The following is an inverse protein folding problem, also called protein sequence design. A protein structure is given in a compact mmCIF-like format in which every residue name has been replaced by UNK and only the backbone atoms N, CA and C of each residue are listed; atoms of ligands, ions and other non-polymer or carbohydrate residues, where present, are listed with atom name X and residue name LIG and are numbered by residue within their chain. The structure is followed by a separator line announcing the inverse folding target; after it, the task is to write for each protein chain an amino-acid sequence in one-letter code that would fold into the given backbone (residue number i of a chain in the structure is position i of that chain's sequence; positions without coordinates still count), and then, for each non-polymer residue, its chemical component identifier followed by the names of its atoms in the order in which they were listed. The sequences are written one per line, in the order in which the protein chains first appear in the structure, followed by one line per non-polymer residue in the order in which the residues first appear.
data_IF_621255286648
#
_entry.id   IF_621255286648
#
_cell.length_a   1.000
_cell.length_b   1.000
_cell.length_c   1.000
_cell.angle_alpha   90.00
_cell.angle_beta   90.00
_cell.angle_gamma   90.00
#
_symmetry.space_group_name_H-M   'P 1'
#
loop_
_entity.id
_entity.type
_entity.pdbx_description
1 polymer ?
#
# COMPACT_ATOMS: atom_id res chain seq x y z
N UNK A 1 4.88 -10.53 -33.33
CA UNK A 1 4.18 -10.03 -32.43
C UNK A 1 5.17 -8.83 -31.75
N UNK A 2 5.03 -7.52 -31.29
CA UNK A 2 5.82 -6.46 -30.68
C UNK A 2 6.05 -7.26 -29.75
N UNK A 3 7.43 -7.29 -28.71
CA UNK A 3 7.41 -7.39 -27.83
C UNK A 3 7.42 -6.17 -26.56
N UNK A 4 6.35 -6.57 -25.42
CA UNK A 4 5.85 -5.90 -25.04
C UNK A 4 7.18 -5.30 -24.00
N UNK A 5 7.41 -4.03 -23.83
CA UNK A 5 8.89 -3.30 -22.66
C UNK A 5 8.07 -3.38 -21.86
N UNK A 6 8.19 -4.03 -20.26
CA UNK A 6 7.87 -3.91 -18.84
C UNK A 6 8.48 -2.73 -18.21
N UNK A 7 7.28 -1.72 -18.30
CA UNK A 7 7.61 0.00 -17.83
C UNK A 7 7.01 0.05 -16.34
N UNK A 8 7.92 1.00 -15.29
CA UNK A 8 7.42 1.31 -14.07
C UNK A 8 6.65 2.37 -14.51
N UNK A 9 5.37 2.41 -14.14
CA UNK A 9 4.62 3.95 -13.92
C UNK A 9 5.40 5.47 -13.16
N UNK A 10 5.37 6.23 -14.17
CA UNK A 10 6.31 7.13 -13.34
C UNK A 10 5.56 7.71 -12.09
N UNK A 11 6.55 7.55 -10.90
CA UNK A 11 6.00 8.07 -9.79
C UNK A 11 5.86 6.51 -8.55
N UNK A 12 6.32 5.52 -9.36
CA UNK A 12 6.01 4.05 -8.99
C UNK A 12 7.99 3.53 -8.92
N UNK A 13 7.53 2.56 -7.78
CA UNK A 13 8.80 1.98 -7.60
C UNK A 13 8.76 0.16 -7.12
N UNK A 14 9.67 -0.78 -7.62
CA UNK A 14 9.89 -1.74 -6.87
C UNK A 14 10.69 -1.98 -5.45
N UNK A 15 9.77 -2.82 -4.88
CA UNK A 15 10.38 -2.99 -3.38
C UNK A 15 10.92 -4.16 -3.71
N UNK A 16 12.45 -4.87 -3.83
CA UNK A 16 12.95 -5.92 -4.11
C UNK A 16 13.21 -6.41 -2.81
N UNK A 17 13.42 -8.24 -2.90
CA UNK A 17 12.86 -8.49 -1.03
C UNK A 17 14.36 -7.49 -0.01
N UNK A 18 15.53 -7.26 -0.82
CA UNK A 18 16.13 -6.40 0.42
C UNK A 18 15.40 -5.15 0.92
N UNK A 19 14.96 -4.59 0.27
CA UNK A 19 13.72 -3.44 0.90
C UNK A 19 12.54 -4.09 1.09
N UNK A 20 11.82 -5.05 0.93
CA UNK A 20 10.75 -5.02 1.22
C UNK A 20 10.17 -6.49 2.86
N UNK A 21 11.29 -7.25 2.87
CA UNK A 21 11.93 -8.19 3.97
C UNK A 21 11.58 -6.84 5.26
N UNK A 22 12.41 -6.29 5.42
CA UNK A 22 12.47 -4.97 6.79
C UNK A 22 11.70 -4.13 6.50
N UNK A 23 10.50 -3.60 5.42
CA UNK A 23 9.33 -3.12 5.31
C UNK A 23 8.17 -3.81 6.09
N UNK A 24 8.25 -4.92 5.96
CA UNK A 24 7.06 -6.11 6.56
C UNK A 24 7.28 -5.96 7.79
N UNK A 25 8.33 -6.32 8.33
CA UNK A 25 8.59 -6.61 9.63
C UNK A 25 8.59 -5.43 10.35
N UNK A 26 8.69 -3.97 9.80
CA UNK A 26 8.06 -2.61 10.21
C UNK A 26 6.89 -2.49 10.42
N UNK A 27 6.24 -3.10 9.06
CA UNK A 27 4.54 -2.99 9.44
C UNK A 27 3.92 -3.90 10.47
N UNK A 28 4.09 -5.05 10.76
CA UNK A 28 3.76 -6.27 11.72
C UNK A 28 4.03 -5.41 13.25
N UNK A 29 5.44 -5.35 13.28
CA UNK A 29 5.79 -4.00 14.54
C UNK A 29 5.02 -3.42 15.12
N UNK A 30 4.52 -2.40 13.79
CA UNK A 30 3.25 -1.41 14.38
C UNK A 30 2.51 -2.11 14.55
N UNK A 31 1.49 -3.28 13.84
CA UNK A 31 0.12 -3.60 13.92
C UNK A 31 0.18 -4.15 15.27
N UNK A 32 1.11 -4.97 15.71
CA UNK A 32 0.84 -5.54 16.98
C UNK A 32 0.82 -4.71 17.69
N UNK A 33 2.08 -3.47 18.00
CA UNK A 33 1.77 -2.27 19.14
C UNK A 33 0.33 -1.89 19.11
N UNK A 34 -0.74 -1.80 18.04
CA UNK A 34 -1.93 -1.17 18.16
C UNK A 34 -3.17 -2.28 18.58
N UNK A 35 -3.08 -3.37 18.26
CA UNK A 35 -3.49 -4.97 18.64
C UNK A 35 -3.77 -4.85 20.14
N UNK A 36 -2.82 -4.67 20.67
CA UNK A 36 -2.54 -4.73 21.93
C UNK A 36 -3.33 -3.82 22.46
N UNK A 37 -3.85 -2.48 22.30
CA UNK A 37 -4.97 -1.47 22.27
C UNK A 37 -6.39 -1.44 22.33
N UNK A 38 -6.27 -2.63 21.71
CA UNK A 38 -7.50 -3.44 21.16
C UNK A 38 -8.37 -2.66 19.82
N UNK A 39 -7.69 -1.89 18.74
CA UNK A 39 -7.96 -1.79 17.40
C UNK A 39 -7.60 -3.03 16.79
N UNK A 40 -9.00 -2.79 15.55
CA UNK A 40 -8.84 -4.24 15.09
C UNK A 40 -8.93 -4.27 13.34
N UNK A 41 -8.17 -4.93 12.27
CA UNK A 41 -7.39 -4.38 11.25
C UNK A 41 -8.88 -4.43 10.15
N UNK A 42 -8.80 -3.06 9.66
CA UNK A 42 -9.93 -3.00 8.37
C UNK A 42 -9.07 -2.70 7.44
N UNK A 43 -9.50 -3.28 6.09
CA UNK A 43 -8.94 -3.04 4.50
C UNK A 43 -10.19 -2.46 3.94
N UNK A 44 -10.31 -1.49 2.63
CA UNK A 44 -10.54 -0.92 1.80
C UNK A 44 -10.36 -1.01 0.70
N UNK A 45 -10.62 -1.57 -0.36
CA UNK A 45 -10.33 -1.20 -1.73
C UNK A 45 -9.05 -0.45 -2.01
N UNK A 46 -8.19 -0.07 -2.89
CA UNK A 46 -7.24 0.56 -3.56
C UNK A 46 -7.50 1.29 -4.72
N UNK A 47 -8.63 1.53 -4.63
CA UNK A 47 -9.36 2.40 -5.79
C UNK A 47 -11.16 2.70 -5.32
N UNK A 48 -11.30 3.30 -5.07
CA UNK A 48 -12.45 3.99 -4.82
C UNK A 48 -13.25 4.59 -5.92
N UNK A 49 -14.67 5.00 -5.67
CA UNK A 49 -14.97 5.96 -6.62
C UNK A 49 -14.90 7.67 -6.37
N UNK A 50 -14.17 8.66 -7.70
CA UNK A 50 -13.85 9.77 -7.54
C UNK A 50 -14.60 10.85 -6.88
N UNK A 51 -15.85 10.48 -6.95
CA UNK A 51 -16.99 11.34 -5.53
C UNK A 51 -16.65 11.19 -4.22
N UNK A 52 -16.55 10.16 -3.79
CA UNK A 52 -15.78 9.36 -2.75
C UNK A 52 -14.68 10.58 -2.25
N UNK A 53 -13.76 10.47 -3.13
CA UNK A 53 -12.10 11.33 -2.73
C UNK A 53 -12.23 12.42 -3.23
N UNK A 54 -13.18 13.26 -3.96
CA UNK A 54 -13.21 14.28 -4.07
C UNK A 54 -14.07 15.83 -3.33
N UNK A 55 -15.14 14.83 -2.40
CA UNK A 55 -16.15 15.39 -1.64
C UNK A 55 -15.33 15.40 0.05
N UNK A 56 -14.21 15.03 0.37
CA UNK A 56 -13.49 14.69 1.53
C UNK A 56 -11.86 15.61 1.76
N UNK A 57 -11.68 15.87 0.34
CA UNK A 57 -10.26 17.00 0.25
C UNK A 57 -10.37 17.28 -1.23
N UNK A 58 -10.12 18.73 -0.80
CA UNK A 58 -10.78 19.46 -1.79
C UNK A 58 -9.63 19.64 -3.32
#
# INVERSE_FOLDING_TARGET
MAKIEPKILKGFRDFLPEKQIPRQKMIETIRASYETFGFEPLETPALEYAEVLTGKYG
#
